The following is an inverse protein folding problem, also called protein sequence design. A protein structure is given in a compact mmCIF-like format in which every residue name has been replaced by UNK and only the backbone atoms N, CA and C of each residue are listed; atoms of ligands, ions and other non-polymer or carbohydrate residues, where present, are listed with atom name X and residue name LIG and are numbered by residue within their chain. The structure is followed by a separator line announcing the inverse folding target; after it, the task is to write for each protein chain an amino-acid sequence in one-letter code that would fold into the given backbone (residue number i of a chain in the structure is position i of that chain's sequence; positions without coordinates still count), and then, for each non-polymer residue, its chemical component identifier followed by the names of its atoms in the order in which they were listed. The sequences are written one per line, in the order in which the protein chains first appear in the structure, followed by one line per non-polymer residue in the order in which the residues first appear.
data_IF_975143325516
#
_entry.id   IF_975143325516
#
_cell.length_a   1.000
_cell.length_b   1.000
_cell.length_c   1.000
_cell.angle_alpha   90.00
_cell.angle_beta   90.00
_cell.angle_gamma   90.00
#
_symmetry.space_group_name_H-M   'P 1'
#
loop_
_entity.id
_entity.type
_entity.pdbx_description
1 polymer ?
#
# COMPACT_ATOMS: atom_id res chain seq x y z
N UNK A 1 -30.41 11.38 10.19
CA UNK A 1 -29.36 10.52 9.85
C UNK A 1 -28.52 11.14 10.82
N UNK A 2 -27.57 10.54 10.97
CA UNK A 2 -26.44 10.93 11.69
C UNK A 2 -25.27 10.58 10.12
N UNK A 3 -24.72 11.69 10.30
CA UNK A 3 -23.27 11.62 9.01
C UNK A 3 -22.63 9.99 9.07
N UNK A 4 -22.26 9.50 8.27
CA UNK A 4 -21.58 8.34 8.19
C UNK A 4 -20.20 8.65 8.39
N UNK A 5 -20.29 8.66 9.83
CA UNK A 5 -18.47 9.75 10.49
C UNK A 5 -17.25 8.38 10.02
N UNK A 6 -17.23 7.23 9.71
CA UNK A 6 -16.82 6.45 8.77
C UNK A 6 -16.13 6.70 7.32
N UNK A 7 -17.03 7.41 6.94
CA UNK A 7 -16.56 7.60 5.07
C UNK A 7 -15.57 9.30 5.36
N UNK A 8 -15.27 9.26 6.13
CA UNK A 8 -14.59 10.66 6.47
C UNK A 8 -13.28 10.72 7.29
N UNK A 9 -13.31 9.20 7.97
CA UNK A 9 -12.14 8.92 8.53
C UNK A 9 -10.72 7.99 8.37
N UNK A 10 -9.47 8.33 8.41
CA UNK A 10 -8.46 7.28 7.79
C UNK A 10 -9.17 5.71 8.02
N UNK A 11 -8.79 5.09 7.10
CA UNK A 11 -9.12 3.38 7.17
C UNK A 11 -8.05 3.19 8.61
N UNK A 12 -8.27 2.44 9.23
CA UNK A 12 -7.52 2.53 10.65
C UNK A 12 -7.75 -0.01 10.50
N UNK A 13 -6.77 -0.48 11.23
CA UNK A 13 -7.03 -1.92 11.48
C UNK A 13 -7.30 -1.96 13.11
N UNK A 14 -8.25 -3.00 13.53
CA UNK A 14 -8.52 -2.10 14.84
C UNK A 14 -8.69 -3.52 15.65
N UNK A 15 -8.16 -3.90 16.64
CA UNK A 15 -8.07 -5.29 16.91
C UNK A 15 -8.92 -5.56 17.78
N UNK A 16 -9.27 -7.17 17.55
CA UNK A 16 -10.70 -7.76 18.15
C UNK A 16 -10.78 -7.38 19.48
N UNK A 17 -11.12 -6.93 20.43
CA UNK A 17 -11.14 -7.25 22.17
C UNK A 17 -12.57 -7.94 22.16
N UNK A 18 -13.51 -8.14 21.27
CA UNK A 18 -15.21 -8.94 21.86
C UNK A 18 -15.80 -7.84 20.82
N UNK A 19 -15.56 -6.48 20.26
CA UNK A 19 -16.81 -6.05 20.35
C UNK A 19 -16.91 -6.32 18.48
N UNK A 20 -16.56 -6.99 18.06
CA UNK A 20 -16.90 -7.30 16.69
C UNK A 20 -17.90 -8.89 16.80
N UNK A 21 -17.87 -9.36 18.01
CA UNK A 21 -18.86 -11.05 18.26
C UNK A 21 -17.54 -11.97 18.09
N UNK A 22 -17.94 -13.52 19.26
CA UNK A 22 -16.99 -13.98 19.19
C UNK A 22 -16.88 -15.45 18.49
N UNK A 23 -17.91 -15.45 17.61
CA UNK A 23 -17.98 -16.41 16.51
C UNK A 23 -17.18 -16.76 15.58
N UNK A 24 -16.50 -16.00 15.17
CA UNK A 24 -15.50 -15.90 14.26
C UNK A 24 -14.27 -15.66 14.67
N UNK A 25 -13.36 -15.85 14.34
CA UNK A 25 -11.77 -15.90 14.35
C UNK A 25 -11.08 -14.60 14.08
N UNK A 26 -11.99 -13.53 13.83
CA UNK A 26 -11.49 -12.41 13.46
C UNK A 26 -10.83 -11.61 14.55
N UNK A 27 -9.27 -11.33 13.93
CA UNK A 27 -8.41 -10.72 14.81
C UNK A 27 -8.02 -8.92 15.10
N UNK A 28 -8.36 -8.60 13.68
CA UNK A 28 -8.39 -6.91 13.27
C UNK A 28 -9.40 -7.03 11.86
N UNK A 29 -9.98 -5.25 12.44
CA UNK A 29 -10.65 -5.36 11.43
C UNK A 29 -10.52 -3.91 11.07
N UNK A 30 -10.71 -3.55 9.85
CA UNK A 30 -10.93 -2.30 8.85
C UNK A 30 -11.85 -2.07 8.19
N UNK A 31 -12.49 -0.91 8.10
CA UNK A 31 -13.55 -0.29 7.85
C UNK A 31 -13.53 0.66 6.82
N UNK A 32 -14.42 0.45 5.46
CA UNK A 32 -14.42 1.54 4.90
C UNK A 32 -16.06 2.42 4.77
N UNK A 33 -16.49 3.52 4.03
CA UNK A 33 -17.98 3.23 3.94
C UNK A 33 -19.02 2.55 3.90
N UNK A 34 -18.30 2.02 2.78
CA UNK A 34 -19.16 0.52 2.30
C UNK A 34 -19.03 -1.01 2.14
N UNK A 35 -17.44 -1.17 2.76
CA UNK A 35 -17.30 -2.43 3.06
C UNK A 35 -16.11 -2.16 4.49
N UNK A 36 -16.53 -3.92 4.94
CA UNK A 36 -15.57 -4.23 6.55
C UNK A 36 -14.68 -5.43 6.16
N UNK A 37 -13.48 -5.13 6.15
CA UNK A 37 -12.77 -6.10 6.30
C UNK A 37 -12.15 -6.61 7.00
N UNK A 38 -12.58 -7.87 7.43
CA UNK A 38 -12.18 -9.07 8.59
C UNK A 38 -11.18 -9.51 8.50
N UNK A 39 -10.33 -9.70 9.50
CA UNK A 39 -8.71 -10.42 8.87
C UNK A 39 -9.27 -11.19 10.12
N UNK A 40 -9.08 -12.61 9.54
CA UNK A 40 -8.99 -13.98 10.18
C UNK A 40 -7.60 -14.23 11.14
N UNK A 41 -7.47 -15.65 11.49
CA UNK A 41 -6.33 -16.29 10.79
C UNK A 41 -5.54 -16.23 9.54
N UNK A 42 -6.79 -17.28 8.95
CA UNK A 42 -6.36 -17.84 7.46
C UNK A 42 -6.76 -17.28 6.37
N UNK A 43 -7.57 -15.92 6.62
CA UNK A 43 -8.35 -15.66 5.29
C UNK A 43 -8.76 -14.33 5.54
N UNK A 44 -9.03 -13.08 4.52
CA UNK A 44 -9.78 -12.19 4.81
C UNK A 44 -10.74 -11.79 4.08
N UNK A 45 -11.89 -11.37 4.85
CA UNK A 45 -13.36 -11.27 4.68
C UNK A 45 -13.93 -9.88 4.46
N UNK A 46 -14.38 -10.05 3.08
CA UNK A 46 -14.56 -8.36 2.58
C UNK A 46 -16.15 -8.79 2.92
N UNK A 47 -16.74 -7.72 3.43
CA UNK A 47 -18.31 -7.22 3.76
C UNK A 47 -18.91 -6.42 3.28
N UNK A 48 -19.38 -6.41 2.07
CA UNK A 48 -20.29 -5.03 1.45
C UNK A 48 -21.77 -5.30 2.57
N UNK A 49 -21.93 -4.10 2.89
CA UNK A 49 -23.53 -4.14 3.38
C UNK A 49 -24.74 -3.38 2.81
N UNK A 50 -25.34 -3.42 1.85
CA UNK A 50 -26.28 -2.62 1.14
C UNK A 50 -27.20 -1.77 2.04
N UNK A 51 -27.28 -0.78 2.37
CA UNK A 51 -28.48 -0.13 2.48
C UNK A 51 -29.30 -0.16 1.74
N UNK A 52 -30.76 -1.09 1.62
CA UNK A 52 -31.30 -1.27 0.48
C UNK A 52 -32.69 -1.40 1.86
N UNK A 53 -33.80 -0.58 1.60
CA UNK A 53 -34.39 -0.50 2.70
C UNK A 53 -35.96 -1.73 2.51
N UNK A 54 -35.34 -2.04 1.75
CA UNK A 54 -36.84 -2.96 1.38
C UNK A 54 -36.46 -4.50 1.73
N UNK A 55 -35.03 -4.71 1.91
CA UNK A 55 -34.23 -6.08 1.55
C UNK A 55 -33.76 -6.04 3.01
N UNK A 56 -33.92 -7.27 4.26
CA UNK A 56 -33.61 -7.43 4.63
C UNK A 56 -31.49 -7.34 4.91
N UNK A 57 -31.03 -7.09 5.87
CA UNK A 57 -29.53 -6.85 5.79
C UNK A 57 -28.59 -7.96 5.29
N UNK A 58 -28.52 -8.43 3.63
CA UNK A 58 -28.03 -9.95 3.59
C UNK A 58 -26.67 -8.55 2.90
N UNK A 59 -25.46 -8.88 3.81
CA UNK A 59 -23.90 -8.89 3.38
C UNK A 59 -23.85 -9.49 2.12
N UNK A 60 -23.03 -9.14 1.28
CA UNK A 60 -22.18 -9.97 0.51
C UNK A 60 -20.82 -10.20 0.94
N UNK A 61 -20.37 -11.91 1.01
CA UNK A 61 -19.17 -11.42 1.31
C UNK A 61 -18.19 -12.19 0.27
N UNK A 62 -17.41 -11.35 -0.13
CA UNK A 62 -15.70 -12.20 -0.71
C UNK A 62 -15.17 -12.66 0.23
N UNK A 63 -14.60 -13.91 0.29
CA UNK A 63 -13.56 -14.02 1.09
C UNK A 63 -12.17 -14.22 0.71
N UNK A 64 -11.41 -14.20 0.53
CA UNK A 64 -9.91 -14.35 0.44
C UNK A 64 -9.27 -15.67 1.57
N UNK A 65 -8.98 -16.68 0.81
CA UNK A 65 -8.46 -17.39 2.00
C UNK A 65 -7.08 -17.62 1.58
N UNK A 66 -6.05 -18.01 2.40
CA UNK A 66 -4.93 -18.44 1.67
C UNK A 66 -5.06 -20.08 1.61
N UNK A 67 -4.89 -20.27 0.53
CA UNK A 67 -4.39 -21.95 -0.20
C UNK A 67 -3.49 -22.35 0.88
N UNK A 68 -3.53 -23.29 1.48
CA UNK A 68 -3.02 -24.57 2.15
C UNK A 68 -1.75 -23.45 2.97
N UNK A 69 -1.36 -22.56 3.43
CA UNK A 69 -0.96 -21.76 4.71
C UNK A 69 -0.64 -22.20 5.60
N UNK A 70 0.89 -22.16 6.56
CA UNK A 70 1.47 -22.70 7.61
C UNK A 70 0.68 -22.92 8.98
N UNK A 71 0.82 -23.59 9.75
CA UNK A 71 -0.14 -23.94 11.13
C UNK A 71 -0.10 -22.71 11.52
N UNK A 72 1.03 -21.89 11.64
CA UNK A 72 1.15 -20.66 13.01
C UNK A 72 1.24 -19.72 12.17
N UNK A 73 0.53 -19.45 11.27
CA UNK A 73 -0.26 -17.79 10.50
C UNK A 73 -1.02 -16.82 11.88
N UNK A 74 0.07 -15.74 12.06
CA UNK A 74 -0.68 -14.72 12.57
C UNK A 74 -0.89 -13.42 12.30
N UNK A 75 -1.48 -12.79 12.78
CA UNK A 75 -1.59 -11.58 12.36
C UNK A 75 -1.70 -10.22 13.09
N UNK A 76 -1.02 -9.50 13.26
CA UNK A 76 -0.60 -8.05 13.78
C UNK A 76 -0.68 -6.85 13.43
N UNK A 77 -1.20 -6.01 14.31
CA UNK A 77 -1.39 -4.82 13.81
C UNK A 77 -0.08 -4.14 14.14
N UNK A 78 0.63 -3.10 13.24
CA UNK A 78 2.21 -2.25 13.28
C UNK A 78 1.40 -1.10 12.71
N UNK A 79 3.13 -0.43 12.81
CA UNK A 79 2.50 1.53 12.62
C UNK A 79 1.46 1.81 13.86
N UNK A 80 1.40 1.56 14.55
CA UNK A 80 0.44 2.59 15.49
C UNK A 80 -0.03 4.27 15.25
N UNK A 81 -0.99 4.15 15.24
CA UNK A 81 -1.75 5.59 14.94
C UNK A 81 -2.11 6.27 15.79
N UNK A 82 -1.81 7.59 16.52
CA UNK A 82 -1.79 8.44 17.13
C UNK A 82 -4.16 8.43 17.75
N UNK A 83 -3.47 8.09 18.56
CA UNK A 83 -5.68 7.79 19.37
C UNK A 83 -6.02 6.65 19.57
N UNK A 84 -7.05 6.98 19.64
CA UNK A 84 -8.01 5.12 20.07
C UNK A 84 -9.62 5.09 19.81
N UNK A 85 -9.74 4.15 19.20
CA UNK A 85 -11.75 4.49 19.83
C UNK A 85 -11.95 3.49 20.11
N UNK A 86 -13.20 3.83 20.21
CA UNK A 86 -14.25 3.56 22.01
C UNK A 86 -15.59 3.53 21.24
N UNK A 87 -16.19 1.64 21.66
CA UNK A 87 -17.34 1.44 21.25
C UNK A 87 -18.33 1.24 22.33
N UNK A 88 -19.06 2.31 22.42
CA UNK A 88 -20.04 2.63 23.59
C UNK A 88 -21.32 1.68 23.40
N UNK A 89 -21.73 0.68 22.66
CA UNK A 89 -23.26 -0.26 23.05
C UNK A 89 -24.24 0.02 24.12
N UNK A 90 -24.84 0.57 23.81
CA UNK A 90 -25.77 1.09 24.91
C UNK A 90 -25.66 1.06 26.86
N UNK A 91 -26.87 0.64 27.38
CA UNK A 91 -25.61 1.04 28.76
C UNK A 91 -25.14 -0.13 29.25
N UNK A 92 -25.36 -1.64 28.59
CA UNK A 92 -24.44 -2.32 29.50
C UNK A 92 -22.71 -2.42 29.27
N UNK A 93 -22.26 -1.72 30.57
CA UNK A 93 -21.10 -1.47 30.34
C UNK A 93 -20.24 -2.75 29.79
N UNK A 94 -20.46 -3.91 30.29
CA UNK A 94 -20.18 -5.41 29.62
C UNK A 94 -19.75 -5.43 27.89
N UNK A 95 -20.39 -4.49 27.46
CA UNK A 95 -20.54 -4.09 25.74
C UNK A 95 -19.67 -2.77 25.59
N UNK A 96 -19.08 -1.80 26.43
CA UNK A 96 -18.04 -0.85 26.41
C UNK A 96 -16.97 -1.31 26.10
N UNK A 97 -16.33 -0.94 25.26
CA UNK A 97 -14.65 -1.44 24.27
C UNK A 97 -14.10 0.10 24.34
N UNK A 98 -13.18 0.48 25.46
CA UNK A 98 -12.88 1.60 25.32
C UNK A 98 -10.78 1.71 25.41
N UNK A 99 -10.36 2.93 24.63
CA UNK A 99 -8.94 2.50 24.37
C UNK A 99 -8.12 1.54 23.53
N UNK A 100 -9.23 1.31 22.50
CA UNK A 100 -8.87 0.21 21.53
C UNK A 100 -7.80 0.76 20.68
N UNK A 101 -6.40 0.63 20.20
CA UNK A 101 -5.40 1.17 19.76
C UNK A 101 -5.61 0.81 18.28
N UNK A 102 -5.23 1.69 17.14
CA UNK A 102 -5.72 2.17 16.02
C UNK A 102 -4.21 1.53 15.28
N UNK A 103 -3.93 0.80 14.02
CA UNK A 103 -2.75 0.52 13.49
C UNK A 103 -2.84 1.40 11.95
N UNK A 104 -2.09 1.87 10.98
CA UNK A 104 -1.74 2.07 9.73
C UNK A 104 -1.61 1.19 9.05
N UNK A 105 -1.74 -0.16 9.42
CA UNK A 105 -0.69 -1.57 8.47
C UNK A 105 -1.22 -2.66 9.90
N UNK A 106 -1.78 -3.89 8.78
CA UNK A 106 -1.44 -5.59 9.64
C UNK A 106 -0.28 -6.01 8.59
N UNK A 107 0.09 -7.16 9.31
CA UNK A 107 1.49 -8.49 8.92
C UNK A 107 0.60 -9.35 9.43
N UNK A 108 0.07 -10.10 8.20
CA UNK A 108 0.53 -11.73 8.58
C UNK A 108 1.72 -12.04 8.26
N UNK A 109 2.19 -12.93 9.47
CA UNK A 109 3.47 -13.56 9.41
C UNK A 109 3.25 -15.10 9.14
N UNK A 110 4.38 -15.69 8.66
CA UNK A 110 4.56 -16.77 8.08
C UNK A 110 3.56 -17.38 7.17
N UNK A 111 2.60 -16.74 6.19
CA UNK A 111 1.66 -17.17 5.15
C UNK A 111 1.75 -18.47 4.75
N UNK A 112 2.93 -18.42 4.23
CA UNK A 112 3.99 -19.79 3.71
C UNK A 112 5.30 -19.87 4.16
N UNK A 113 6.02 -21.09 3.70
CA UNK A 113 7.92 -20.75 4.46
C UNK A 113 8.16 -19.20 3.51
N UNK A 114 8.54 -18.85 4.54
CA UNK A 114 9.48 -17.53 3.83
C UNK A 114 8.59 -16.17 3.19
N UNK A 115 7.47 -16.34 3.27
CA UNK A 115 6.58 -15.29 3.38
C UNK A 115 5.22 -14.51 4.00
N UNK A 116 5.94 -13.46 4.18
CA UNK A 116 4.76 -12.89 5.18
C UNK A 116 4.08 -11.33 4.30
N UNK A 117 2.75 -11.49 4.99
CA UNK A 117 1.96 -10.47 3.77
C UNK A 117 1.64 -9.01 4.43
N UNK A 118 1.66 -8.02 4.46
CA UNK A 118 1.46 -6.87 4.33
C UNK A 118 0.28 -5.92 3.94
N UNK A 119 -0.71 -5.90 4.81
CA UNK A 119 -1.70 -5.11 4.40
C UNK A 119 -2.09 -3.63 4.80
N UNK A 120 -2.60 -2.57 3.99
CA UNK A 120 -2.79 -1.50 4.57
C UNK A 120 -3.47 -0.80 3.54
N UNK A 121 -4.50 0.03 4.21
CA UNK A 121 -5.38 1.09 3.15
C UNK A 121 -5.08 1.55 2.26
N UNK A 122 -5.33 2.12 0.90
CA UNK A 122 -4.79 2.67 0.09
C UNK A 122 -5.84 3.03 -0.95
N UNK A 123 -6.55 4.26 -1.35
CA UNK A 123 -7.49 4.56 -1.82
C UNK A 123 -8.45 4.61 -1.91
N UNK A 124 -8.91 4.31 -0.63
CA UNK A 124 -10.52 3.90 0.17
C UNK A 124 -10.67 2.15 0.11
N UNK A 125 -9.41 2.01 -0.16
CA UNK A 125 -9.54 -0.02 -0.34
C UNK A 125 -8.70 -0.81 0.57
N UNK A 126 -8.54 -2.12 0.15
CA UNK A 126 -7.13 -2.55 0.70
C UNK A 126 -6.49 -2.75 0.12
N UNK A 127 -4.75 -3.27 0.04
CA UNK A 127 -3.93 -4.13 -0.30
C UNK A 127 -3.37 -4.67 0.17
N UNK A 128 -2.22 -5.74 -0.41
CA UNK A 128 -1.50 -6.52 0.07
C UNK A 128 -0.42 -6.51 -0.36
N UNK A 129 0.64 -6.66 -0.18
CA UNK A 129 2.20 -6.16 -0.36
C UNK A 129 2.49 -8.01 0.02
N UNK A 130 3.00 -8.83 -1.16
CA UNK A 130 3.80 -10.47 -0.07
C UNK A 130 5.31 -9.90 -0.44
N UNK A 131 5.38 -9.90 1.05
CA UNK A 131 7.29 -9.91 1.33
C UNK A 131 7.51 -11.27 1.24
N UNK A 132 8.00 -11.80 0.77
CA UNK A 132 9.34 -12.93 0.17
C UNK A 132 10.71 -12.84 0.55
N UNK A 133 10.81 -13.26 1.66
CA UNK A 133 12.62 -13.91 2.20
C UNK A 133 13.24 -14.55 1.32
N UNK A 134 15.14 -14.11 0.84
CA UNK A 134 16.15 -14.89 0.15
C UNK A 134 15.08 -16.59 0.11
N UNK A 135 15.08 -17.05 -1.36
CA UNK A 135 15.22 -18.53 -0.92
C UNK A 135 13.29 -19.02 -0.93
N UNK A 136 12.28 -18.11 -0.75
CA UNK A 136 10.89 -18.52 -0.48
C UNK A 136 10.45 -18.69 -2.36
N UNK A 137 9.70 -19.69 -2.09
CA UNK A 137 8.85 -19.99 -3.58
C UNK A 137 7.57 -18.95 -3.81
N UNK A 138 7.86 -18.12 -5.05
CA UNK A 138 6.38 -17.34 -5.01
C UNK A 138 5.03 -17.96 -5.22
N UNK A 139 5.14 -18.92 -6.38
CA UNK A 139 4.39 -20.17 -6.39
C UNK A 139 3.73 -20.89 -5.50
N UNK A 140 3.93 -20.46 -4.03
CA UNK A 140 2.99 -20.79 -3.15
C UNK A 140 1.98 -19.76 -2.81
N UNK A 141 2.38 -18.51 -3.48
CA UNK A 141 1.33 -17.67 -3.15
C UNK A 141 0.04 -17.78 -3.67
N UNK A 142 -0.72 -18.25 -2.99
CA UNK A 142 -2.31 -18.73 -3.55
C UNK A 142 -3.10 -18.71 -2.75
N UNK A 143 -4.45 -17.65 -3.25
CA UNK A 143 -5.27 -16.70 -2.40
C UNK A 143 -6.52 -17.40 -3.16
N UNK A 144 -7.60 -18.13 -2.42
CA UNK A 144 -8.73 -18.97 -2.85
C UNK A 144 -9.56 -17.83 -2.56
N UNK A 145 -10.27 -17.52 -3.71
CA UNK A 145 -11.49 -16.20 -3.72
C UNK A 145 -13.16 -16.92 -4.03
N UNK A 146 -13.44 -17.11 -3.14
CA UNK A 146 -15.28 -17.14 -2.85
C UNK A 146 -16.12 -16.33 -2.23
N UNK A 147 -17.28 -16.31 -2.89
CA UNK A 147 -18.89 -15.64 -2.66
C UNK A 147 -18.56 -14.52 -3.85
N UNK A 148 -17.46 -14.27 -4.81
CA UNK A 148 -17.92 -13.47 -5.89
C UNK A 148 -18.83 -14.76 -6.90
N UNK A 149 -19.57 -14.19 -7.83
CA UNK A 149 -20.41 -14.74 -8.98
C UNK A 149 -19.63 -15.02 -10.03
N UNK A 150 -18.48 -14.15 -10.16
CA UNK A 150 -17.26 -14.75 -11.04
C UNK A 150 -16.52 -13.79 -10.97
N UNK A 151 -15.11 -14.59 -11.38
CA UNK A 151 -13.80 -13.75 -11.37
C UNK A 151 -12.78 -14.48 -12.75
N UNK A 152 -12.23 -13.17 -13.40
CA UNK A 152 -11.40 -13.32 -14.64
C UNK A 152 -10.34 -12.33 -14.49
N UNK A 153 -9.66 -12.60 -15.47
CA UNK A 153 -8.25 -11.33 -16.02
C UNK A 153 -9.16 -10.79 -17.41
N UNK A 154 -9.54 -9.46 -16.92
CA UNK A 154 -8.83 -8.99 -18.09
C UNK A 154 -7.99 -8.87 -19.68
N UNK A 155 -8.34 -8.05 -20.50
CA UNK A 155 -7.23 -8.01 -21.07
C UNK A 155 -6.05 -7.01 -21.10
N UNK A 156 -6.00 -6.49 -19.97
CA UNK A 156 -4.68 -5.92 -19.53
C UNK A 156 -4.15 -6.53 -18.38
N UNK A 157 -4.70 -7.78 -17.67
CA UNK A 157 -4.35 -8.78 -17.18
C UNK A 157 -4.46 -8.25 -15.45
N UNK A 158 -5.44 -7.22 -15.19
CA UNK A 158 -5.95 -6.63 -14.09
C UNK A 158 -6.67 -8.03 -13.08
N UNK A 159 -7.08 -8.30 -11.91
CA UNK A 159 -7.90 -9.58 -11.95
C UNK A 159 -9.26 -8.14 -11.33
N UNK A 160 -10.15 -9.28 -11.62
CA UNK A 160 -11.42 -8.70 -11.26
C UNK A 160 -12.91 -9.67 -10.82
N UNK A 161 -13.12 -9.37 -9.85
CA UNK A 161 -14.57 -10.43 -9.37
C UNK A 161 -15.87 -9.62 -9.07
N UNK A 162 -17.15 -9.96 -9.57
CA UNK A 162 -18.49 -9.89 -9.71
C UNK A 162 -19.06 -9.87 -8.65
N UNK A 163 -19.76 -9.04 -7.83
CA UNK A 163 -20.11 -9.32 -6.84
C UNK A 163 -21.96 -8.58 -7.10
N UNK A 164 -22.69 -9.03 -6.09
CA UNK A 164 -23.82 -8.02 -6.41
C UNK A 164 -24.06 -6.90 -6.03
N UNK A 165 -22.96 -6.46 -5.45
CA UNK A 165 -22.97 -5.21 -5.06
C UNK A 165 -21.77 -4.13 -6.09
N UNK A 166 -21.51 -4.53 -7.07
CA UNK A 166 -20.14 -3.77 -7.74
C UNK A 166 -19.55 -4.86 -8.17
N UNK A 167 -18.30 -4.43 -9.00
CA UNK A 167 -17.01 -5.41 -9.54
C UNK A 167 -15.59 -5.35 -8.46
N UNK A 168 -15.32 -6.35 -8.16
CA UNK A 168 -14.13 -6.09 -7.49
C UNK A 168 -12.82 -6.00 -8.24
N UNK A 169 -12.21 -4.99 -8.40
CA UNK A 169 -11.12 -4.88 -9.23
C UNK A 169 -9.42 -4.77 -8.36
N UNK A 170 -8.47 -5.29 -8.71
CA UNK A 170 -7.14 -5.36 -8.24
C UNK A 170 -6.37 -5.16 -9.88
N UNK A 171 -5.49 -4.50 -9.60
CA UNK A 171 -4.63 -4.01 -10.48
C UNK A 171 -3.38 -5.28 -11.49
N UNK A 172 -3.17 -5.45 -12.24
CA UNK A 172 -2.23 -6.74 -12.53
C UNK A 172 -0.74 -5.92 -11.50
N UNK A 173 -0.17 -6.90 -10.87
CA UNK A 173 0.67 -6.78 -10.07
C UNK A 173 1.90 -6.64 -10.67
N UNK A 174 2.97 -5.86 -9.67
CA UNK A 174 4.67 -5.27 -9.71
C UNK A 174 4.97 -6.53 -8.70
N UNK A 175 5.89 -6.74 -9.59
CA UNK A 175 7.39 -7.20 -7.84
C UNK A 175 8.65 -6.64 -8.29
N UNK A 176 9.31 -6.72 -7.39
CA UNK A 176 10.33 -5.81 -7.34
C UNK A 176 11.80 -5.97 -5.91
N UNK A 177 12.84 -6.39 -6.81
CA UNK A 177 13.86 -6.31 -5.73
C UNK A 177 14.77 -4.33 -4.95
N UNK A 178 14.55 -4.41 -4.06
CA UNK A 178 15.62 -3.36 -3.49
C UNK A 178 17.22 -3.68 -3.86
N UNK A 179 17.71 -2.64 -4.80
CA UNK A 179 19.10 -3.29 -5.12
C UNK A 179 20.44 -1.82 -4.93
N UNK A 180 20.96 -1.59 -5.00
CA UNK A 180 22.10 -0.75 -4.52
C UNK A 180 21.78 0.56 -5.16
N UNK A 181 21.26 0.03 -6.63
CA UNK A 181 20.88 1.00 -8.06
C UNK A 181 19.38 1.58 -7.32
N UNK A 182 18.78 0.83 -6.23
CA UNK A 182 16.92 1.06 -6.40
C UNK A 182 16.19 -0.12 -6.74
N UNK A 183 14.99 -0.03 -6.41
CA UNK A 183 14.10 -0.47 -7.21
C UNK A 183 14.40 -1.27 -8.82
N UNK A 184 15.01 -2.49 -8.60
CA UNK A 184 14.42 -3.61 -9.75
C UNK A 184 13.56 -3.95 -9.94
N UNK A 185 12.48 -3.48 -10.89
CA UNK A 185 10.93 -4.19 -11.76
C UNK A 185 11.32 -5.53 -12.23
N UNK A 186 10.52 -6.33 -11.51
CA UNK A 186 10.50 -7.80 -12.06
C UNK A 186 8.94 -7.75 -12.42
N UNK A 187 8.76 -7.99 -13.86
CA UNK A 187 7.72 -8.53 -14.46
C UNK A 187 6.58 -9.31 -14.18
N UNK A 188 5.92 -9.54 -13.38
CA UNK A 188 4.45 -10.17 -12.73
C UNK A 188 3.49 -10.44 -13.34
N UNK A 189 2.55 -11.39 -13.47
CA UNK A 189 0.88 -11.40 -13.74
C UNK A 189 0.58 -12.35 -12.80
N UNK A 190 -1.20 -11.77 -12.74
CA UNK A 190 -1.58 -12.62 -12.02
C UNK A 190 -2.35 -14.23 -12.81
N UNK A 191 -2.41 -15.39 -12.20
CA UNK A 191 -2.86 -16.79 -12.47
C UNK A 191 -4.04 -16.71 -12.01
N UNK A 192 -5.03 -17.53 -12.61
CA UNK A 192 -6.15 -17.76 -12.14
C UNK A 192 -6.23 -19.12 -12.40
N UNK A 193 -6.95 -20.06 -11.37
CA UNK A 193 -7.57 -21.05 -12.10
C UNK A 193 -8.69 -21.89 -11.29
N UNK A 194 -9.23 -22.66 -11.76
CA UNK A 194 -10.28 -23.20 -10.45
C UNK A 194 -9.86 -24.16 -9.69
N UNK A 195 -10.66 -24.04 -8.18
CA UNK A 195 -10.03 -24.53 -6.86
C UNK A 195 -10.46 -26.14 -7.41
N UNK A 196 -9.69 -26.95 -7.21
CA UNK A 196 -10.03 -28.34 -7.72
C UNK A 196 -11.07 -29.14 -6.46
N UNK A 197 -10.79 -28.94 -5.46
CA UNK A 197 -11.22 -29.65 -3.95
C UNK A 197 -11.69 -28.03 -3.07
N UNK A 198 -12.21 -27.48 -3.78
CA UNK A 198 -12.94 -26.21 -3.28
C UNK A 198 -13.89 -25.41 -4.40
N UNK A 199 -14.77 -24.88 -3.84
CA UNK A 199 -15.57 -23.92 -4.55
C UNK A 199 -14.81 -22.92 -4.66
N UNK A 200 -14.73 -21.90 -6.19
CA UNK A 200 -13.72 -20.58 -5.70
C UNK A 200 -13.21 -20.78 -6.78
N UNK A 201 -12.09 -19.76 -6.55
CA UNK A 201 -10.62 -19.76 -7.55
C UNK A 201 -9.51 -19.06 -6.73
N UNK A 202 -8.74 -19.79 -7.53
CA UNK A 202 -7.44 -19.83 -6.66
C UNK A 202 -6.45 -18.73 -7.87
N UNK A 203 -6.37 -17.86 -7.45
CA UNK A 203 -5.34 -16.72 -7.75
C UNK A 203 -3.68 -16.50 -7.15
N UNK A 204 -2.93 -17.26 -8.02
CA UNK A 204 -1.20 -16.86 -7.53
C UNK A 204 -0.99 -15.82 -8.76
N UNK A 205 0.53 -16.05 -8.04
CA UNK A 205 1.30 -14.72 -9.10
C UNK A 205 2.36 -15.40 -10.23
N UNK A 206 2.32 -15.39 -10.93
CA UNK A 206 4.12 -16.13 -12.06
C UNK A 206 4.73 -14.82 -12.43
N UNK A 207 6.17 -14.71 -12.15
CA UNK A 207 6.96 -13.84 -12.70
C UNK A 207 7.18 -14.47 -13.90
N UNK A 208 7.61 -13.21 -15.32
CA UNK A 208 7.78 -13.59 -16.25
C UNK A 208 9.47 -14.01 -16.61
N UNK A 209 10.19 -12.97 -16.00
CA UNK A 209 11.71 -13.02 -15.60
C UNK A 209 12.54 -13.89 -14.68
N UNK A 210 13.53 -14.06 -14.84
CA UNK A 210 14.28 -14.56 -13.89
C UNK A 210 14.36 -13.38 -12.65
N UNK A 211 15.06 -13.59 -11.45
CA UNK A 211 15.19 -12.63 -10.37
C UNK A 211 15.87 -13.10 -9.73
N UNK A 212 16.58 -12.32 -8.88
CA UNK A 212 17.76 -12.66 -7.80
C UNK A 212 17.11 -13.41 -6.46
N UNK A 213 17.40 -14.88 -6.78
CA UNK A 213 16.46 -15.62 -5.34
C UNK A 213 17.29 -15.68 -4.03
N UNK A 214 18.37 -14.90 -4.22
CA UNK A 214 19.00 -15.02 -2.44
C UNK A 214 18.86 -12.87 -2.39
N UNK A 215 18.12 -12.68 -2.86
CA UNK A 215 17.28 -11.46 -2.04
C UNK A 215 16.03 -11.48 -2.30
N UNK A 216 15.69 -10.92 -1.21
CA UNK A 216 14.23 -10.61 -0.93
C UNK A 216 13.20 -10.12 -2.22
N UNK A 217 12.41 -10.49 -2.24
CA UNK A 217 11.38 -9.79 -3.23
C UNK A 217 10.13 -9.32 -2.47
N UNK A 218 9.34 -8.26 -3.37
CA UNK A 218 8.03 -7.67 -3.34
C UNK A 218 6.89 -8.14 -4.20
N UNK A 219 5.95 -8.57 -3.77
CA UNK A 219 4.78 -8.61 -5.24
C UNK A 219 3.62 -8.10 -4.34
N UNK A 220 3.43 -7.12 -5.53
CA UNK A 220 2.37 -6.27 -5.70
C UNK A 220 1.97 -5.31 -5.15
N UNK A 221 3.61 -4.56 -4.78
CA UNK A 221 3.49 -3.44 -3.61
C UNK A 221 3.15 -2.12 -4.70
N UNK A 222 2.13 -1.53 -4.35
CA UNK A 222 1.99 -0.13 -4.65
C UNK A 222 3.19 0.68 -5.15
N UNK A 223 3.53 0.94 -6.30
CA UNK A 223 4.62 1.64 -7.05
C UNK A 223 4.17 3.12 -7.37
N UNK A 224 3.55 3.92 -6.30
CA UNK A 224 2.76 5.08 -6.42
C UNK A 224 3.69 5.96 -7.80
N UNK A 225 4.92 6.13 -7.67
CA UNK A 225 5.53 6.36 -9.18
C UNK A 225 7.24 5.99 -8.78
N UNK A 226 7.85 6.02 -9.80
CA UNK A 226 9.17 6.25 -9.91
C UNK A 226 10.26 7.02 -10.83
N UNK A 227 11.10 7.74 -11.03
CA UNK A 227 11.61 8.85 -11.69
C UNK A 227 12.48 8.69 -11.57
N UNK A 228 13.46 9.30 -12.89
CA UNK A 228 15.11 9.95 -12.53
C UNK A 228 15.11 10.83 -12.35
N UNK A 229 15.58 11.66 -11.75
CA UNK A 229 16.53 12.88 -10.88
C UNK A 229 17.30 12.85 -11.31
N UNK A 230 18.21 14.42 -11.99
CA UNK A 230 19.58 14.54 -12.34
C UNK A 230 19.76 14.64 -13.43
N UNK A 231 21.68 15.30 -13.49
CA UNK A 231 22.12 15.74 -14.45
C UNK A 231 23.58 14.92 -15.13
N UNK A 232 23.84 15.36 -15.79
CA UNK A 232 25.64 14.85 -16.24
C UNK A 232 26.68 15.00 -14.94
N UNK A 233 26.23 15.87 -14.24
CA UNK A 233 26.88 16.46 -12.92
C UNK A 233 26.98 15.71 -11.90
N UNK A 234 27.65 16.00 -10.62
CA UNK A 234 27.47 15.28 -9.33
C UNK A 234 26.00 15.81 -8.70
N UNK A 235 24.87 15.01 -8.36
CA UNK A 235 23.89 14.80 -7.69
C UNK A 235 23.43 13.89 -6.93
N UNK A 236 23.07 14.83 -5.37
CA UNK A 236 23.48 14.11 -4.21
C UNK A 236 22.13 14.65 -3.25
N UNK A 237 21.38 13.55 -2.94
CA UNK A 237 20.58 14.23 -1.86
C UNK A 237 20.98 13.53 -0.05
N UNK A 238 22.46 13.37 0.08
CA UNK A 238 22.97 12.45 0.92
C UNK A 238 23.85 13.45 2.35
N UNK A 239 23.27 14.63 1.82
CA UNK A 239 24.19 15.58 3.38
C UNK A 239 22.89 16.19 3.82
N UNK A 240 21.43 16.30 3.48
CA UNK A 240 20.74 16.89 4.44
C UNK A 240 19.58 16.39 5.15
N UNK A 241 19.77 16.02 6.82
CA UNK A 241 18.36 15.45 7.28
C UNK A 241 17.09 15.87 6.86
N UNK A 242 16.20 14.73 5.96
CA UNK A 242 14.87 14.98 5.49
C UNK A 242 15.12 16.02 3.89
N UNK A 243 15.39 15.01 3.06
CA UNK A 243 15.19 15.27 1.44
C UNK A 243 13.99 14.97 0.97
N UNK A 244 13.05 14.31 1.43
CA UNK A 244 12.13 14.38 0.83
C UNK A 244 10.69 14.44 1.77
N UNK A 245 9.88 15.34 1.23
CA UNK A 245 8.03 15.62 2.13
C UNK A 245 7.37 15.63 1.23
N UNK A 246 5.87 14.49 1.53
CA UNK A 246 5.03 14.49 0.44
C UNK A 246 4.00 15.55 1.15
N UNK A 247 3.33 16.54 0.43
CA UNK A 247 2.28 16.92 0.57
C UNK A 247 1.18 16.69 1.02
N UNK A 248 -0.02 17.28 1.22
CA UNK A 248 -1.55 16.62 1.66
C UNK A 248 -2.14 16.22 0.45
N UNK A 249 -1.61 16.90 -0.78
CA UNK A 249 -2.04 16.61 -1.99
C UNK A 249 -1.44 15.95 -2.69
N UNK A 250 -0.44 14.77 -1.93
CA UNK A 250 0.08 14.28 -2.43
C UNK A 250 1.51 14.12 -3.35
N UNK A 251 1.80 15.68 -3.72
CA UNK A 251 3.12 15.57 -4.35
C UNK A 251 4.44 15.73 -3.46
N UNK A 252 5.35 15.09 -3.93
CA UNK A 252 6.32 14.50 -3.40
C UNK A 252 7.42 15.78 -3.75
N UNK A 253 8.32 16.55 -2.72
CA UNK A 253 9.18 17.74 -2.89
C UNK A 253 10.17 16.94 -2.47
N UNK A 254 11.34 17.37 -3.07
CA UNK A 254 12.79 16.83 -2.90
C UNK A 254 13.86 18.02 -3.24
N UNK A 255 14.63 17.82 -1.72
CA UNK A 255 15.51 18.53 -1.91
C UNK A 255 17.20 18.13 -1.82
N UNK A 256 18.21 18.85 -2.92
CA UNK A 256 19.16 17.43 -2.96
C UNK A 256 19.79 18.89 -3.18
N UNK A 257 21.40 17.85 -3.87
CA UNK A 257 22.27 19.49 -4.08
C UNK A 257 22.73 19.10 -5.86
N UNK A 258 23.00 20.00 -6.79
CA UNK A 258 23.41 19.60 -8.23
C UNK A 258 24.71 20.35 -8.28
N UNK A 259 25.59 19.96 -9.20
CA UNK A 259 26.48 21.03 -10.19
C UNK A 259 26.32 20.42 -11.59
N UNK A 260 25.16 20.08 -12.32
CA UNK A 260 24.69 19.86 -13.51
C UNK A 260 24.38 20.74 -13.81
N UNK A 261 25.42 22.51 -13.98
CA UNK A 261 24.47 23.75 -14.49
C UNK A 261 23.33 23.67 -16.26
N UNK A 262 23.75 22.57 -16.82
CA UNK A 262 23.29 22.66 -18.59
C UNK A 262 22.00 21.68 -18.11
N UNK A 263 21.93 20.29 -17.25
CA UNK A 263 21.48 19.28 -17.62
C UNK A 263 20.24 19.03 -16.52
N UNK A 264 20.55 19.72 -15.11
CA UNK A 264 19.69 19.34 -14.23
C UNK A 264 18.22 20.02 -14.95
N UNK A 265 17.10 18.98 -14.26
CA UNK A 265 15.99 19.60 -14.92
C UNK A 265 15.06 20.45 -14.08
N UNK A 266 15.17 21.64 -14.92
CA UNK A 266 14.80 23.14 -14.03
C UNK A 266 13.32 23.54 -14.93
N UNK A 267 12.68 23.89 -14.32
CA UNK A 267 11.28 24.50 -14.68
C UNK A 267 11.63 26.25 -15.36
N UNK A 268 10.84 26.83 -16.10
CA UNK A 268 10.66 28.46 -16.77
C UNK A 268 10.25 29.29 -15.80
N UNK A 269 10.75 30.25 -15.10
CA UNK A 269 10.36 31.14 -14.02
C UNK A 269 10.32 31.08 -12.85
N UNK A 270 11.32 30.23 -12.72
CA UNK A 270 12.00 29.46 -11.44
C UNK A 270 12.75 30.77 -10.51
N UNK A 271 12.78 30.55 -9.39
CA UNK A 271 13.98 31.61 -8.32
C UNK A 271 15.27 31.81 -9.06
N UNK A 272 15.94 30.32 -9.01
CA UNK A 272 17.25 30.49 -9.86
C UNK A 272 17.11 29.16 -10.82
N UNK A 273 17.17 29.54 -12.08
CA UNK A 273 16.78 28.75 -12.73
C UNK A 273 18.80 28.23 -13.64
N UNK A 274 19.31 28.41 -13.09
CA UNK A 274 20.42 28.11 -13.74
C UNK A 274 21.96 28.30 -11.95
N UNK A 275 23.04 26.95 -12.20
CA UNK A 275 23.59 26.37 -10.97
C UNK A 275 24.37 28.48 -10.94
N UNK A 276 24.39 28.56 -9.80
CA UNK A 276 25.20 29.74 -9.12
C UNK A 276 26.25 29.84 -9.23
N UNK A 277 27.43 28.47 -9.43
CA UNK A 277 28.92 27.93 -9.43
C UNK A 277 28.98 27.51 -8.16
N UNK A 278 30.50 27.47 -8.04
CA UNK A 278 31.41 26.74 -7.08
C UNK A 278 31.38 25.34 -7.67
N UNK A 279 31.10 23.89 -6.03
CA UNK A 279 31.16 22.92 -6.15
C UNK A 279 29.42 21.65 -6.61
N UNK A 280 28.46 22.76 -5.59
CA UNK A 280 27.25 21.85 -5.22
C UNK A 280 26.42 23.11 -5.21
N UNK A 281 25.67 23.30 -5.88
CA UNK A 281 24.06 24.01 -5.03
C UNK A 281 23.35 23.52 -4.75
N UNK A 282 22.15 24.03 -3.91
CA UNK A 282 21.25 23.39 -3.63
C UNK A 282 20.15 23.25 -4.73
N UNK A 283 18.84 21.98 -4.83
CA UNK A 283 17.86 21.86 -5.72
C UNK A 283 17.09 21.68 -5.06
N UNK A 284 16.17 22.01 -5.25
CA UNK A 284 14.79 22.07 -5.06
C UNK A 284 13.35 21.35 -5.93
N UNK A 285 13.26 20.34 -5.90
CA UNK A 285 12.37 19.85 -6.90
C UNK A 285 10.89 19.34 -6.50
N UNK A 286 9.67 20.27 -7.05
CA UNK A 286 8.40 18.95 -6.93
C UNK A 286 7.84 18.53 -7.89
N UNK A 287 7.32 17.28 -7.61
CA UNK A 287 6.52 16.11 -8.59
C UNK A 287 5.07 16.76 -8.36
N UNK A 288 4.29 15.79 -9.81
CA UNK A 288 3.03 16.01 -9.42
C UNK A 288 2.43 14.89 -8.90
N UNK A 289 1.43 14.33 -7.93
CA UNK A 289 1.44 13.69 -7.18
C UNK A 289 1.77 12.02 -7.63
N UNK A 290 1.35 11.93 -9.12
CA UNK A 290 1.32 10.59 -9.82
C UNK A 290 2.66 10.61 -10.24
N UNK A 291 3.71 11.73 -9.98
CA UNK A 291 5.11 11.71 -10.38
C UNK A 291 5.34 12.01 -12.27
N UNK A 292 4.14 11.92 -12.85
CA UNK A 292 4.42 12.13 -13.98
C UNK A 292 5.14 13.44 -14.65
N UNK A 293 5.15 14.22 -14.11
CA UNK A 293 6.00 15.88 -14.10
C UNK A 293 6.82 17.01 -13.09
N UNK A 294 7.53 17.26 -13.42
CA UNK A 294 8.10 18.07 -12.34
C UNK A 294 7.35 19.61 -12.51
N UNK A 295 6.43 19.70 -11.68
CA UNK A 295 5.90 20.89 -11.30
C UNK A 295 6.20 22.09 -11.22
N UNK A 296 7.60 22.23 -10.56
CA UNK A 296 8.09 22.93 -9.88
C UNK A 296 10.52 22.55 -9.56
N UNK A 297 10.68 23.47 -10.74
CA UNK A 297 12.41 22.58 -10.11
C UNK A 297 13.63 24.06 -10.40
N UNK A 298 13.88 24.45 -8.90
CA UNK A 298 14.76 25.55 -9.24
C UNK A 298 16.64 25.03 -8.28
N UNK A 299 17.21 25.88 -8.53
CA UNK A 299 19.00 25.81 -8.03
C UNK A 299 18.50 26.90 -6.89
N UNK A 300 19.43 26.92 -5.98
CA UNK A 300 19.75 27.89 -4.55
C UNK A 300 21.33 27.78 -4.25
N UNK A 301 21.77 28.61 -4.29
CA UNK A 301 23.52 29.08 -4.64
C UNK A 301 24.06 30.06 -4.84
N UNK A 302 25.62 30.63 -4.55
CA UNK A 302 26.75 31.28 -5.57
C UNK A 302 27.72 30.50 -6.05
N UNK A 303 28.69 31.23 -5.81
CA UNK A 303 30.12 30.68 -6.52
C UNK A 303 30.84 29.99 -5.50
N UNK A 304 30.06 29.25 -4.23
CA UNK A 304 30.23 28.68 -3.53
C UNK A 304 30.29 27.12 -3.44
N UNK A 305 29.94 26.38 -2.24
CA UNK A 305 29.43 24.83 -2.02
C UNK A 305 28.44 25.22 -0.63
N UNK A 306 27.06 25.19 -1.79
CA UNK A 306 25.43 25.88 -0.81
C UNK A 306 25.25 23.99 -0.48
N UNK A 307 25.33 23.79 0.63
CA UNK A 307 24.33 22.55 1.14
C UNK A 307 23.17 22.77 1.76
N UNK A 308 22.29 21.71 1.82
CA UNK A 308 21.05 21.66 2.52
C UNK A 308 20.87 21.39 4.02
N UNK A 309 20.65 22.44 4.90
CA UNK A 309 20.86 21.64 6.39
C UNK A 309 19.75 20.93 6.80
N UNK A 310 18.51 20.93 6.54
CA UNK A 310 17.55 20.74 6.94
C UNK A 310 15.92 22.02 6.45
N UNK A 311 15.00 21.03 6.28
CA UNK A 311 14.21 21.67 6.06
C UNK A 311 12.43 20.95 6.43
N UNK A 312 11.56 21.52 6.55
CA UNK A 312 10.31 21.31 6.59
C UNK A 312 8.88 21.83 5.98
N UNK A 313 8.17 20.91 5.59
CA UNK A 313 6.76 22.18 5.14
C UNK A 313 6.08 22.21 6.33
N UNK A 314 6.05 22.32 7.99
CA UNK A 314 5.50 22.69 8.81
C UNK A 314 6.22 24.01 9.63
#
# INVERSE_FOLDING_TARGET
MKPDIFGQLPMYFVPNKGQFGHDMDIKLVMQSSNCRYSLLSREVVMTWCGIDMDISRQGVNIRLAFWNPEPNVSVVGCRRAAGAFHYLRGNDSDRHFTDIPLYHEAVYRHVWEGIDARLYSESGGLKFDWMLQPGADPSAIQLLITGAADVWLDDEGNLAAQTPYGLFQDAKPVAFQETDSGPCVIPCRFTLVPAADAEGWLVGFELEEGYNRFMPLIIDPELNFSTYLGGTGLDSTIMSSNTLEVTPQGNAILVGMSNAAATFPITPGVFQPVYGGGSLDITITKFTSDGSDILFSTFLGGDGTDIPRGWNLT
#
